data_IF_098933830873
#
_entry.id   IF_098933830873
#
_cell.length_a   1.000
_cell.length_b   1.000
_cell.length_c   1.000
_cell.angle_alpha   90.00
_cell.angle_beta   90.00
_cell.angle_gamma   90.00
#
_symmetry.space_group_name_H-M   'P 1'
#
loop_
_entity.id
_entity.type
_entity.pdbx_description
1 polymer ?
#
# COMPACT_ATOMS: atom_id res chain seq x y z
N UNK A 1 -11.51 5.13 4.40
CA UNK A 1 -10.37 5.82 3.29
C UNK A 1 -9.21 5.83 4.21
N UNK A 2 -7.72 4.88 3.17
CA UNK A 2 -6.73 4.86 4.18
C UNK A 2 -5.92 6.20 4.33
N UNK A 3 -6.37 7.36 3.52
CA UNK A 3 -5.95 8.67 4.68
C UNK A 3 -6.96 9.25 4.94
N UNK A 4 -6.76 9.90 6.24
CA UNK A 4 -7.98 11.08 6.68
C UNK A 4 -8.18 12.44 5.94
N UNK A 5 -9.29 12.38 5.62
CA UNK A 5 -9.99 13.72 5.04
C UNK A 5 -9.92 14.75 5.18
N UNK A 6 -9.49 15.23 6.93
CA UNK A 6 -9.38 16.13 7.25
C UNK A 6 -8.29 16.86 6.70
N UNK A 7 -8.49 18.31 6.89
CA UNK A 7 -8.18 19.96 5.88
C UNK A 7 -6.71 20.15 6.08
N UNK A 8 -6.20 19.62 7.71
CA UNK A 8 -4.83 19.83 8.18
C UNK A 8 -4.13 19.08 7.76
N UNK A 9 -3.98 18.33 7.04
CA UNK A 9 -3.32 16.87 6.56
C UNK A 9 -2.12 17.64 5.19
N UNK A 10 -1.01 18.50 5.40
CA UNK A 10 0.41 19.02 4.75
C UNK A 10 0.40 18.30 3.35
N UNK A 11 0.43 18.94 2.25
CA UNK A 11 1.04 18.44 0.88
C UNK A 11 2.21 17.99 1.19
N UNK A 12 2.10 16.52 0.88
CA UNK A 12 3.32 15.70 0.71
C UNK A 12 3.87 15.62 -0.68
N UNK A 13 5.16 15.08 -1.08
CA UNK A 13 6.08 14.72 -2.31
C UNK A 13 5.57 13.36 -2.17
N UNK A 14 5.32 12.83 -3.45
CA UNK A 14 5.26 11.87 -3.53
C UNK A 14 5.96 10.38 -3.08
N UNK A 15 7.11 10.68 -2.39
CA UNK A 15 7.82 9.76 -1.88
C UNK A 15 7.21 10.14 -0.76
N UNK A 16 7.28 11.38 -0.03
CA UNK A 16 6.19 11.35 1.78
C UNK A 16 4.82 10.76 1.62
N UNK A 17 4.51 11.16 0.38
CA UNK A 17 2.98 10.60 0.82
C UNK A 17 2.69 8.98 0.35
N UNK A 18 3.78 8.50 -0.02
CA UNK A 18 3.55 6.56 -0.59
C UNK A 18 4.39 6.50 1.28
N UNK A 19 5.32 6.97 1.90
CA UNK A 19 5.69 6.20 3.18
C UNK A 19 4.37 6.76 4.14
N UNK A 20 3.66 7.64 3.97
CA UNK A 20 2.49 7.51 4.26
C UNK A 20 1.55 6.87 4.40
N UNK A 21 0.95 6.48 3.57
CA UNK A 21 0.02 5.78 2.70
C UNK A 21 1.02 4.24 3.55
N UNK A 22 2.40 3.85 3.22
CA UNK A 22 2.64 2.54 3.67
C UNK A 22 2.42 2.27 5.31
N UNK A 23 2.79 3.49 5.90
CA UNK A 23 2.55 3.40 7.38
C UNK A 23 1.45 2.95 7.61
N UNK A 24 0.42 4.19 7.05
CA UNK A 24 -1.04 3.93 7.61
C UNK A 24 -1.99 2.84 7.26
N UNK A 25 -1.72 2.40 6.18
CA UNK A 25 -1.99 0.51 5.83
C UNK A 25 -1.58 -0.18 6.92
N UNK A 26 -0.10 -0.05 7.28
CA UNK A 26 0.16 -0.95 8.37
C UNK A 26 -0.57 -0.52 10.21
N UNK A 27 -0.80 0.34 9.75
CA UNK A 27 -1.87 0.65 11.37
C UNK A 27 -2.94 0.44 11.04
N UNK A 28 -3.78 0.31 9.90
CA UNK A 28 -4.87 -0.49 9.59
C UNK A 28 -4.97 -1.65 9.93
N UNK A 29 -4.03 -2.31 9.66
CA UNK A 29 -4.12 -3.84 9.74
C UNK A 29 -3.41 -4.45 11.06
N UNK A 30 -2.54 -3.85 11.62
CA UNK A 30 -2.58 -3.71 13.07
C UNK A 30 -3.98 -3.71 13.88
N UNK A 31 -4.73 -2.88 13.86
CA UNK A 31 -5.76 -2.32 14.57
C UNK A 31 -6.60 -3.51 14.42
N UNK A 32 -7.12 -3.80 12.63
CA UNK A 32 -8.31 -4.30 12.34
C UNK A 32 -8.02 -5.74 11.82
N UNK A 33 -6.76 -5.98 11.43
CA UNK A 33 -6.71 -7.49 10.59
C UNK A 33 -6.71 -6.74 8.98
N UNK A 34 -5.87 -8.19 8.26
CA UNK A 34 -5.79 -7.87 6.90
C UNK A 34 -7.10 -7.68 6.15
N UNK A 35 -8.23 -8.33 6.66
CA UNK A 35 -9.28 -8.68 6.17
C UNK A 35 -10.20 -7.35 5.44
N UNK A 36 -10.23 -6.79 5.81
CA UNK A 36 -10.98 -5.10 5.68
C UNK A 36 -10.21 -4.73 4.71
N UNK A 37 -8.41 -4.73 4.42
CA UNK A 37 -7.61 -4.04 3.17
C UNK A 37 -8.33 -5.00 1.98
N UNK A 38 -8.18 -5.93 2.28
CA UNK A 38 -8.54 -7.41 1.20
C UNK A 38 -9.81 -6.74 0.76
N UNK A 39 -10.91 -6.41 1.11
CA UNK A 39 -12.34 -5.88 0.58
C UNK A 39 -12.19 -4.55 0.12
N UNK A 40 -11.54 -3.88 0.77
CA UNK A 40 -11.34 -2.35 0.16
C UNK A 40 -10.53 -2.71 -1.62
N UNK A 41 -9.58 -3.86 -1.40
CA UNK A 41 -8.37 -3.81 -2.55
C UNK A 41 -9.21 -4.68 -3.65
N UNK A 42 -10.42 -5.36 -2.88
CA UNK A 42 -11.06 -6.05 -4.34
C UNK A 42 -11.62 -5.09 -5.85
N UNK A 43 -11.72 -4.21 -6.12
CA UNK A 43 -12.28 -3.30 -7.29
C UNK A 43 -11.26 -3.13 -7.75
N UNK A 44 -9.90 -2.84 -7.10
CA UNK A 44 -8.50 -2.87 -7.84
C UNK A 44 -7.48 -3.89 -8.56
N UNK A 45 -8.25 -4.92 -7.91
CA UNK A 45 -7.72 -6.61 -8.50
C UNK A 45 -6.84 -6.54 -9.37
N UNK A 46 -8.16 -6.55 -10.64
CA UNK A 46 -7.76 -6.36 -11.89
C UNK A 46 -6.84 -5.22 -12.97
N UNK A 47 -6.88 -3.98 -11.98
CA UNK A 47 -6.12 -3.46 -12.54
C UNK A 47 -4.32 -3.28 -12.88
N UNK A 48 -4.18 -3.29 -14.07
CA UNK A 48 -3.09 -3.78 -14.83
C UNK A 48 -1.77 -2.55 -14.69
N UNK A 49 -2.76 -1.13 -14.63
CA UNK A 49 -1.68 -0.19 -14.78
C UNK A 49 -0.79 -0.01 -13.38
N UNK A 50 0.65 0.29 -13.25
CA UNK A 50 1.17 0.26 -11.68
C UNK A 50 1.84 1.83 -11.47
N UNK A 51 1.14 2.25 -10.28
CA UNK A 51 1.17 3.59 -10.49
C UNK A 51 2.61 3.97 -9.27
N UNK A 52 3.50 4.44 -9.84
CA UNK A 52 4.79 5.09 -8.89
C UNK A 52 4.65 5.31 -7.96
N UNK A 53 5.02 5.37 -6.47
CA UNK A 53 5.06 6.08 -5.50
C UNK A 53 3.48 5.46 -5.07
N UNK A 54 2.80 4.74 -5.41
CA UNK A 54 1.23 3.75 -4.74
C UNK A 54 1.36 2.44 -4.79
N UNK A 55 2.09 1.77 -5.92
CA UNK A 55 2.10 0.22 -5.82
C UNK A 55 3.50 0.24 -5.76
N UNK A 56 4.56 0.73 -6.40
CA UNK A 56 6.38 0.63 -6.03
C UNK A 56 6.52 1.66 -6.24
N UNK A 57 7.92 1.72 -5.42
CA UNK A 57 9.36 2.73 -5.54
C UNK A 57 10.68 1.95 -5.94
N UNK A 58 11.13 3.00 -7.03
CA UNK A 58 12.75 2.40 -7.33
C UNK A 58 13.79 3.07 -6.19
N UNK A 59 13.96 1.96 -5.39
CA UNK A 59 15.23 1.95 -5.29
C UNK A 59 16.36 1.47 -5.13
N UNK A 60 17.79 1.80 -5.45
CA UNK A 60 18.52 1.29 -5.86
C UNK A 60 19.13 0.82 -7.22
N UNK A 61 17.95 1.47 -8.07
CA UNK A 61 17.35 0.60 -9.54
C UNK A 61 16.48 -0.46 -9.53
N UNK A 62 16.08 -1.14 -8.36
CA UNK A 62 15.47 -2.02 -7.63
C UNK A 62 13.53 -1.35 -8.06
N UNK A 63 12.73 -2.41 -8.05
CA UNK A 63 11.28 -2.53 -7.80
C UNK A 63 11.18 -2.77 -6.61
N UNK A 64 10.74 -1.82 -5.62
CA UNK A 64 10.13 -2.44 -4.37
C UNK A 64 8.53 -2.23 -4.59
N UNK A 65 8.04 -3.07 -4.40
CA UNK A 65 6.34 -3.19 -4.06
C UNK A 65 5.83 -2.69 -2.94
N UNK A 66 4.79 -1.70 -2.87
CA UNK A 66 4.53 -0.93 -2.00
C UNK A 66 3.17 -2.53 -0.94
N UNK A 67 3.21 -1.80 0.27
CA UNK A 67 1.94 -2.89 0.95
C UNK A 67 1.06 -2.94 0.31
N UNK A 68 0.39 -1.88 -0.57
CA UNK A 68 -0.95 -1.74 -1.21
C UNK A 68 -1.23 -2.29 -2.62
N UNK A 69 -0.17 -2.67 -2.93
CA UNK A 69 0.38 -3.69 -3.91
C UNK A 69 -0.06 -4.97 -3.68
N UNK A 70 1.02 -5.49 -2.98
CA UNK A 70 0.25 -6.73 -2.30
C UNK A 70 -0.67 -7.15 -2.02
N UNK A 71 -1.79 -5.84 -1.39
CA UNK A 71 -2.99 -6.07 -0.73
C UNK A 71 -3.81 -6.08 -2.01
N UNK A 72 -3.91 -5.36 -2.99
CA UNK A 72 -4.45 -5.80 -4.48
C UNK A 72 -4.06 -7.06 -4.59
N UNK A 73 -3.36 -7.69 -4.59
CA UNK A 73 -2.48 -9.54 -5.21
C UNK A 73 -3.58 -10.01 -4.26
N UNK A 74 -4.03 -9.63 -3.43
CA UNK A 74 -4.63 -10.44 -2.96
C UNK A 74 -4.67 -11.71 -2.03
N UNK A 75 -3.70 -12.18 -2.22
CA UNK A 75 -2.77 -13.22 -1.90
C UNK A 75 -1.14 -13.44 -1.32
N UNK A 76 -0.42 -13.87 -0.33
CA UNK A 76 0.69 -14.22 -0.29
C UNK A 76 1.32 -15.45 -1.02
N UNK A 77 2.40 -14.78 -1.88
CA UNK A 77 3.17 -15.33 -2.37
C UNK A 77 4.14 -16.45 -1.54
N UNK A 78 4.50 -16.27 -0.21
CA UNK A 78 5.46 -17.25 0.35
C UNK A 78 7.31 -17.00 0.18
N UNK A 79 7.27 -15.72 -0.18
CA UNK A 79 8.78 -15.41 -0.98
C UNK A 79 9.24 -14.22 -0.19
N UNK A 80 8.71 -14.57 1.48
CA UNK A 80 9.32 -13.38 2.83
C UNK A 80 9.43 -11.84 1.90
N UNK A 81 8.81 -11.15 1.49
CA UNK A 81 9.02 -10.42 0.53
C UNK A 81 8.81 -8.96 2.18
N UNK A 82 9.93 -7.80 1.18
CA UNK A 82 9.91 -6.91 2.28
C UNK A 82 8.61 -6.34 2.79
N UNK A 83 7.59 -5.86 2.07
CA UNK A 83 6.48 -5.44 2.45
C UNK A 83 5.05 -5.94 2.32
N UNK A 84 5.24 -7.41 2.71
CA UNK A 84 4.10 -8.48 2.73
C UNK A 84 3.20 -7.92 3.68
N UNK A 85 1.92 -8.09 3.81
CA UNK A 85 0.73 -7.64 4.50
C UNK A 85 0.02 -8.74 5.63
N UNK A 86 0.91 -10.01 5.18
CA UNK A 86 0.56 -11.61 5.78
C UNK A 86 1.85 -11.66 6.42
#
# INVERSE_FOLDING_TARGET
PIMPLEFDQDCRCPACLSDSIDSRIGELINENGIDQMLTLAEPYRNHSELVRDVDFRVVNDLYVFSKWYHIKRGECCGNDCQNCPY
#
